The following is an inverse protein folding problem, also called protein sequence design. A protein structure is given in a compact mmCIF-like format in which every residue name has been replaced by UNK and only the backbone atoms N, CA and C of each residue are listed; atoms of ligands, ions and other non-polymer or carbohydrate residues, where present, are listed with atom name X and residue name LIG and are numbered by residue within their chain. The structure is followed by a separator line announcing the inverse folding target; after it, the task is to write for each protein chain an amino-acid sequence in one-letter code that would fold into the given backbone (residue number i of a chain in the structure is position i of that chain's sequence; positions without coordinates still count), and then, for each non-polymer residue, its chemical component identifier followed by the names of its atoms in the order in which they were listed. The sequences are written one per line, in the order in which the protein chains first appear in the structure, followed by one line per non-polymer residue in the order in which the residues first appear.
data_IF_048740873371
#
_entry.id   IF_048740873371
#
_cell.length_a   1.000
_cell.length_b   1.000
_cell.length_c   1.000
_cell.angle_alpha   90.00
_cell.angle_beta   90.00
_cell.angle_gamma   90.00
#
_symmetry.space_group_name_H-M   'P 1'
#
loop_
_entity.id
_entity.type
_entity.pdbx_description
1 polymer ?
#
# COMPACT_ATOMS: atom_id res chain seq x y z
N UNK A 1 21.18 18.89 -61.04
CA UNK A 1 19.28 18.21 -60.48
C UNK A 1 19.89 17.79 -59.45
N UNK A 2 18.85 18.10 -58.41
CA UNK A 2 18.27 17.98 -57.57
C UNK A 2 17.26 16.33 -57.28
N UNK A 3 17.25 15.58 -56.47
CA UNK A 3 16.13 14.99 -56.16
C UNK A 3 16.11 14.19 -54.62
N UNK A 4 15.19 15.32 -53.60
CA UNK A 4 14.97 15.51 -52.14
C UNK A 4 14.22 14.24 -52.36
N UNK A 5 14.18 12.78 -51.53
CA UNK A 5 13.57 11.78 -51.38
C UNK A 5 12.71 12.48 -49.88
N UNK A 6 11.44 12.66 -49.83
CA UNK A 6 11.14 12.77 -48.57
C UNK A 6 10.94 11.13 -48.22
N UNK A 7 11.38 10.91 -46.90
CA UNK A 7 10.88 9.55 -46.41
C UNK A 7 9.51 9.62 -45.45
N UNK A 8 8.73 9.49 -45.83
CA UNK A 8 7.29 9.49 -44.98
C UNK A 8 7.09 8.20 -44.05
N UNK A 9 7.79 8.54 -42.90
CA UNK A 9 7.23 7.45 -41.64
C UNK A 9 6.07 7.20 -41.32
N UNK A 10 5.49 6.30 -41.80
CA UNK A 10 4.04 5.55 -41.68
C UNK A 10 4.37 5.97 -40.63
N UNK A 11 3.14 5.78 -39.16
CA UNK A 11 3.27 5.20 -37.86
C UNK A 11 1.89 4.33 -38.28
N UNK A 12 2.61 3.20 -37.82
CA UNK A 12 1.39 1.81 -37.83
C UNK A 12 0.66 2.01 -36.74
N UNK A 13 -0.51 2.04 -36.41
CA UNK A 13 -0.93 2.17 -35.39
C UNK A 13 -1.74 0.48 -35.48
N UNK A 14 -0.66 0.16 -34.64
CA UNK A 14 -0.93 -1.46 -34.15
C UNK A 14 -2.89 -1.08 -33.42
N UNK A 15 -4.12 -1.47 -33.95
CA UNK A 15 -5.10 -2.17 -33.23
C UNK A 15 -5.23 -2.98 -32.46
N UNK A 16 -4.85 -2.89 -30.79
CA UNK A 16 -4.75 -3.34 -29.81
C UNK A 16 -6.37 -4.08 -29.91
N UNK A 17 -6.85 -5.30 -30.60
CA UNK A 17 -8.24 -6.05 -30.06
C UNK A 17 -8.49 -5.44 -29.11
N UNK A 18 -9.09 -5.01 -28.63
CA UNK A 18 -9.95 -4.97 -27.17
C UNK A 18 -10.42 -6.40 -27.22
N UNK A 19 -9.59 -7.48 -26.20
CA UNK A 19 -10.71 -8.43 -25.67
C UNK A 19 -11.82 -7.99 -25.05
N UNK A 20 -12.65 -7.88 -25.33
CA UNK A 20 -13.86 -7.94 -24.66
C UNK A 20 -13.48 -9.22 -23.58
N UNK A 21 -13.49 -8.91 -22.65
CA UNK A 21 -13.72 -9.97 -21.64
C UNK A 21 -15.00 -10.07 -21.50
N UNK A 22 -14.85 -12.02 -21.72
CA UNK A 22 -16.79 -12.34 -22.10
C UNK A 22 -16.80 -12.16 -20.65
N UNK A 23 -18.31 -11.14 -20.57
CA UNK A 23 -19.45 -11.05 -19.50
C UNK A 23 -18.90 -11.96 -18.12
N UNK A 24 -17.90 -11.58 -17.28
CA UNK A 24 -18.47 -11.75 -15.76
C UNK A 24 -19.30 -11.30 -15.75
N UNK A 25 -19.89 -12.75 -14.48
CA UNK A 25 -21.15 -12.18 -14.38
C UNK A 25 -21.09 -11.55 -13.21
N UNK A 26 -21.47 -10.09 -13.02
CA UNK A 26 -21.49 -9.13 -11.84
C UNK A 26 -23.02 -9.66 -11.37
N UNK A 27 -22.64 -9.43 -9.92
CA UNK A 27 -23.21 -9.71 -9.15
C UNK A 27 -23.64 -8.40 -8.28
N UNK A 28 -24.76 -8.09 -7.82
CA UNK A 28 -24.96 -7.27 -6.93
C UNK A 28 -24.85 -7.31 -5.31
N UNK A 29 -24.14 -6.37 -5.26
CA UNK A 29 -23.65 -6.26 -3.61
C UNK A 29 -24.56 -4.69 -2.98
N UNK A 30 -24.65 -5.21 -1.73
CA UNK A 30 -25.40 -4.63 -0.77
C UNK A 30 -24.24 -3.32 -0.19
N UNK A 31 -24.62 -2.35 -0.13
CA UNK A 31 -23.96 -0.91 0.20
C UNK A 31 -25.31 -0.09 1.26
N UNK A 32 -24.71 0.55 2.23
CA UNK A 32 -25.38 1.30 3.07
C UNK A 32 -25.48 3.04 2.13
N UNK A 33 -24.30 2.69 1.32
CA UNK A 33 -24.59 4.39 0.57
C UNK A 33 -23.99 3.75 -0.97
N UNK A 34 -24.27 4.34 -1.82
CA UNK A 34 -23.98 3.99 -3.26
C UNK A 34 -22.47 4.34 -3.52
N UNK A 35 -21.97 3.71 -4.11
CA UNK A 35 -20.15 3.85 -4.27
C UNK A 35 -20.36 5.00 -5.72
N UNK A 36 -19.83 5.76 -5.89
CA UNK A 36 -19.66 6.13 -7.36
C UNK A 36 -18.18 6.22 -7.67
N UNK A 37 -18.38 5.83 -8.72
CA UNK A 37 -17.00 5.64 -9.65
C UNK A 37 -16.63 7.04 -10.25
N UNK A 38 -15.50 7.20 -10.04
CA UNK A 38 -14.34 8.31 -10.49
C UNK A 38 -13.23 8.02 -11.74
N UNK A 39 -13.19 6.87 -11.79
CA UNK A 39 -12.32 6.22 -13.15
C UNK A 39 -13.66 5.54 -13.76
N UNK A 40 -13.21 5.52 -15.34
CA UNK A 40 -14.01 4.49 -16.16
C UNK A 40 -12.99 3.76 -16.90
N UNK A 41 -13.48 2.47 -17.77
CA UNK A 41 -12.81 2.06 -18.58
C UNK A 41 -12.03 2.47 -19.46
N UNK A 42 -11.50 1.97 -20.97
CA UNK A 42 -11.37 0.70 -21.03
C UNK A 42 -10.17 0.00 -20.30
N UNK A 43 -9.05 1.18 -19.01
CA UNK A 43 -8.37 0.41 -19.02
C UNK A 43 -8.38 0.04 -17.14
N UNK A 44 -7.50 -0.56 -16.58
CA UNK A 44 -7.62 -0.21 -15.04
C UNK A 44 -7.49 1.09 -14.81
N UNK A 45 -7.72 1.20 -13.18
CA UNK A 45 -7.73 2.43 -12.62
C UNK A 45 -7.67 1.95 -11.07
N UNK A 46 -5.95 2.73 -10.07
CA UNK A 46 -6.43 2.56 -9.31
C UNK A 46 -5.32 3.47 -8.36
N UNK A 47 -5.65 3.70 -7.61
CA UNK A 47 -4.99 4.77 -6.35
C UNK A 47 -3.91 4.31 -6.37
N UNK A 48 -2.74 5.32 -6.68
CA UNK A 48 -1.41 5.18 -6.71
C UNK A 48 -0.62 4.90 -5.58
N UNK A 49 -0.74 4.56 -4.29
CA UNK A 49 -0.40 4.14 -3.22
C UNK A 49 -1.28 2.72 -2.17
N UNK A 50 -0.25 2.49 -1.21
CA UNK A 50 -1.07 1.89 0.03
C UNK A 50 -2.17 2.52 0.44
N UNK A 51 -2.58 1.55 0.96
CA UNK A 51 -3.67 1.73 1.97
C UNK A 51 -3.17 2.52 2.74
N UNK A 52 -2.62 2.53 3.90
CA UNK A 52 -2.92 3.98 5.22
C UNK A 52 -1.96 4.96 4.75
N UNK A 53 -1.89 5.38 3.53
CA UNK A 53 -1.06 6.40 2.55
C UNK A 53 -2.77 7.68 1.41
N UNK A 54 -2.69 8.40 1.91
CA UNK A 54 -3.40 9.36 1.53
C UNK A 54 -3.88 9.63 -0.11
N UNK A 55 -4.26 9.46 -0.55
CA UNK A 55 -4.22 9.82 -2.47
C UNK A 55 -5.10 11.13 -2.61
N UNK A 56 -5.53 11.69 -1.71
CA UNK A 56 -6.57 12.89 -2.23
C UNK A 56 -5.34 14.37 -1.69
N UNK A 57 -5.44 15.13 -2.66
CA UNK A 57 -5.02 16.15 -2.82
C UNK A 57 -5.13 17.15 -1.48
N UNK A 58 -4.09 18.07 -0.68
CA UNK A 58 -4.20 18.50 0.31
C UNK A 58 -5.87 20.02 0.51
N UNK A 59 -6.20 19.82 -0.92
CA UNK A 59 -7.44 20.75 -1.47
C UNK A 59 -8.60 19.48 -1.35
N UNK A 60 -8.39 18.14 -1.19
CA UNK A 60 -9.27 17.04 -1.56
C UNK A 60 -9.85 17.44 -2.93
N UNK A 61 -9.84 18.09 -4.22
CA UNK A 61 -9.86 18.27 -5.36
C UNK A 61 -9.78 16.62 -6.51
N UNK A 62 -8.53 16.64 -6.18
CA UNK A 62 -7.29 15.42 -6.62
C UNK A 62 -7.19 14.37 -6.50
N UNK A 63 -7.06 12.54 -6.95
CA UNK A 63 -7.14 11.67 -6.70
C UNK A 63 -5.86 10.82 -7.03
N UNK A 64 -4.43 11.21 -6.86
CA UNK A 64 -3.75 10.06 -7.31
C UNK A 64 -3.64 8.74 -8.04
N UNK A 65 -3.86 8.29 -8.76
CA UNK A 65 -4.23 7.83 -9.94
C UNK A 65 -3.39 6.93 -10.71
N UNK A 66 -2.94 5.52 -11.09
CA UNK A 66 -2.60 4.70 -11.89
C UNK A 66 -3.23 4.10 -12.54
N UNK A 67 -3.43 4.50 -14.51
CA UNK A 67 -3.67 4.14 -15.05
C UNK A 67 -2.95 2.70 -15.83
N UNK A 68 -3.63 1.50 -16.29
CA UNK A 68 -2.30 0.61 -17.02
C UNK A 68 -3.69 -0.53 -17.27
N UNK A 69 -2.83 -1.06 -18.85
CA UNK A 69 -3.64 -2.21 -19.11
C UNK A 69 -3.34 -3.43 -18.92
N UNK A 70 -2.66 -3.48 -17.76
CA UNK A 70 -2.82 -5.22 -17.61
C UNK A 70 -3.34 -5.22 -16.45
N UNK A 71 -4.06 -6.50 -16.00
CA UNK A 71 -5.42 -6.79 -15.83
C UNK A 71 -5.51 -8.00 -14.84
N UNK A 72 -4.43 -9.25 -15.48
CA UNK A 72 -4.49 -10.31 -14.92
C UNK A 72 -3.14 -11.04 -14.96
N UNK A 73 -2.42 -10.21 -14.76
CA UNK A 73 -0.74 -10.51 -14.25
C UNK A 73 0.22 -9.77 -13.43
N UNK A 74 1.31 -10.19 -12.54
CA UNK A 74 2.48 -9.39 -12.06
C UNK A 74 3.05 -8.60 -13.19
N UNK A 75 2.92 -6.93 -12.26
CA UNK A 75 3.70 -6.33 -13.25
C UNK A 75 4.94 -6.80 -13.56
N UNK A 76 5.49 -6.70 -14.72
CA UNK A 76 6.83 -6.98 -15.35
C UNK A 76 7.91 -6.16 -16.18
N UNK A 77 7.63 -4.66 -15.08
CA UNK A 77 8.27 -3.43 -15.63
C UNK A 77 7.73 -2.72 -16.70
N UNK A 78 6.36 -3.32 -17.09
CA UNK A 78 6.03 -2.72 -18.26
C UNK A 78 6.25 -1.05 -17.83
N UNK A 79 5.76 0.05 -18.49
CA UNK A 79 5.35 0.61 -17.49
C UNK A 79 3.44 1.31 -17.37
N UNK A 80 3.20 1.67 -16.21
CA UNK A 80 1.54 2.33 -16.16
C UNK A 80 1.70 3.75 -16.44
N UNK A 81 0.94 4.93 -16.18
CA UNK A 81 0.52 5.95 -16.53
C UNK A 81 0.49 6.64 -14.97
N UNK A 82 0.99 7.13 -14.45
CA UNK A 82 0.65 8.07 -13.23
C UNK A 82 0.24 9.42 -14.00
N UNK A 83 -1.43 9.56 -12.72
CA UNK A 83 -2.02 10.74 -12.83
C UNK A 83 -3.15 11.38 -12.25
N UNK A 84 -3.78 12.35 -12.77
CA UNK A 84 -4.52 12.49 -11.32
C UNK A 84 -6.43 12.72 -11.63
N UNK A 85 -7.40 11.94 -10.85
CA UNK A 85 -8.32 12.29 -11.18
C UNK A 85 -9.27 13.24 -10.49
N UNK A 86 -9.40 14.44 -11.49
CA UNK A 86 -10.06 16.00 -11.34
C UNK A 86 -11.59 15.89 -10.72
N UNK A 87 -11.84 15.77 -9.45
CA UNK A 87 -13.11 15.12 -9.49
C UNK A 87 -14.33 16.45 -9.35
N UNK A 88 -13.86 17.78 -9.81
CA UNK A 88 -14.53 18.97 -9.73
C UNK A 88 -14.54 19.11 -11.33
N UNK A 89 -13.70 18.40 -11.89
CA UNK A 89 -14.12 18.35 -13.54
C UNK A 89 -14.27 17.00 -14.38
N UNK A 90 -15.73 17.02 -14.15
CA UNK A 90 -16.46 15.54 -14.57
C UNK A 90 -15.09 14.31 -14.18
N UNK A 91 -14.65 14.32 -13.28
CA UNK A 91 -13.84 13.46 -13.37
C UNK A 91 -12.44 12.81 -14.10
N UNK A 92 -12.22 13.89 -14.34
CA UNK A 92 -11.62 14.44 -15.76
C UNK A 92 -9.80 13.09 -15.34
N UNK A 93 -9.43 12.08 -15.92
CA UNK A 93 -8.08 11.76 -15.80
C UNK A 93 -7.04 12.74 -16.55
N UNK A 94 -5.98 13.26 -15.49
CA UNK A 94 -5.01 13.98 -16.24
C UNK A 94 -3.83 13.38 -16.17
N UNK A 95 -3.29 12.62 -17.46
CA UNK A 95 -2.23 11.80 -17.39
C UNK A 95 -0.68 12.71 -17.01
N UNK A 96 0.32 12.41 -15.78
CA UNK A 96 1.60 13.02 -15.23
C UNK A 96 2.60 12.66 -16.16
N UNK A 97 2.79 11.08 -15.72
CA UNK A 97 4.28 10.21 -16.73
C UNK A 97 4.27 9.43 -16.58
N UNK A 98 4.84 8.16 -16.87
CA UNK A 98 4.81 6.77 -17.16
C UNK A 98 5.90 6.37 -16.09
N UNK A 99 5.36 5.13 -15.71
CA UNK A 99 6.17 4.65 -13.96
C UNK A 99 6.60 3.64 -14.30
N UNK A 100 7.75 2.63 -13.81
CA UNK A 100 7.78 1.21 -14.23
C UNK A 100 8.16 0.65 -12.88
N UNK A 101 8.05 1.26 -12.10
CA UNK A 101 7.98 0.87 -10.50
C UNK A 101 6.86 0.68 -10.17
N UNK A 102 6.03 -0.05 -9.98
CA UNK A 102 4.41 -0.52 -9.41
C UNK A 102 3.88 -1.96 -9.46
N UNK A 103 3.29 -1.97 -8.16
CA UNK A 103 2.24 -3.28 -8.18
C UNK A 103 1.06 -2.90 -8.08
N UNK A 104 -0.04 -3.85 -7.73
CA UNK A 104 -1.53 -3.75 -7.83
C UNK A 104 -1.58 -3.37 -6.44
N UNK A 105 -0.83 -3.98 -5.14
CA UNK A 105 -0.58 -4.16 -4.07
C UNK A 105 -0.44 -2.68 -3.37
N UNK A 106 0.86 -2.27 -3.44
CA UNK A 106 1.78 -0.84 -2.83
C UNK A 106 1.68 0.12 -3.90
N UNK A 107 1.16 -0.14 -5.27
CA UNK A 107 1.14 1.30 -6.29
C UNK A 107 2.46 1.06 -6.71
N UNK A 108 2.65 2.75 -6.90
CA UNK A 108 3.65 3.04 -6.78
C UNK A 108 4.05 4.45 -5.64
N UNK A 109 4.09 3.67 -4.78
CA UNK A 109 3.94 4.79 -2.89
C UNK A 109 3.85 6.35 -3.37
N UNK A 110 3.04 6.38 -3.98
CA UNK A 110 3.16 8.31 -4.03
C UNK A 110 2.61 8.60 -3.09
N UNK A 111 3.08 9.72 -2.94
CA UNK A 111 2.49 10.22 -1.28
C UNK A 111 2.17 11.98 -1.86
N UNK A 112 1.40 12.71 -1.78
CA UNK A 112 1.02 14.23 -1.70
C UNK A 112 2.61 14.67 -0.72
N UNK A 113 3.27 15.49 -0.84
CA UNK A 113 4.47 16.18 -0.26
C UNK A 113 3.60 17.58 0.88
N UNK A 114 3.20 17.70 1.94
CA UNK A 114 2.82 18.72 3.00
C UNK A 114 3.84 19.53 2.95
N UNK A 115 2.80 20.74 2.42
CA UNK A 115 4.03 22.28 2.60
C UNK A 115 4.80 22.61 0.81
N UNK A 116 4.79 21.48 0.20
CA UNK A 116 4.93 21.91 -1.49
C UNK A 116 3.77 22.01 -2.30
N UNK A 117 3.21 22.95 -2.72
CA UNK A 117 2.21 23.13 -3.40
C UNK A 117 2.07 22.18 -4.51
N UNK A 118 1.30 21.53 -4.86
CA UNK A 118 0.60 20.84 -6.18
C UNK A 118 2.09 19.23 -6.38
N UNK A 119 2.84 19.21 -5.28
CA UNK A 119 3.97 18.41 -5.09
C UNK A 119 3.84 17.18 -5.07
N UNK A 120 4.45 15.68 -5.52
CA UNK A 120 3.86 14.73 -5.04
C UNK A 120 5.55 13.95 -5.22
N UNK A 121 5.39 13.06 -4.33
CA UNK A 121 6.64 12.11 -4.24
C UNK A 121 6.69 11.02 -4.68
N UNK A 122 6.80 10.08 -5.60
CA UNK A 122 6.59 8.45 -5.74
C UNK A 122 7.60 8.20 -6.47
N UNK A 123 7.82 6.87 -6.61
CA UNK A 123 8.40 5.30 -7.13
C UNK A 123 8.93 5.39 -8.32
N UNK A 124 9.69 5.57 -8.75
CA UNK A 124 10.18 5.40 -10.01
C UNK A 124 11.49 4.29 -10.49
N UNK A 125 12.12 3.87 -11.77
CA UNK A 125 13.46 3.65 -11.93
C UNK A 125 14.10 4.53 -12.60
N UNK A 126 15.03 4.92 -12.54
CA UNK A 126 15.94 6.01 -13.51
C UNK A 126 17.76 5.31 -13.46
N UNK A 127 17.78 5.55 -13.99
CA UNK A 127 19.26 4.51 -15.53
C UNK A 127 19.24 3.30 -14.37
N UNK A 128 18.17 2.69 -14.51
CA UNK A 128 18.10 0.79 -13.52
C UNK A 128 18.15 1.18 -12.34
N UNK A 129 17.63 1.91 -11.74
CA UNK A 129 17.70 2.15 -10.21
C UNK A 129 16.36 2.33 -10.12
N UNK A 130 16.14 1.66 -9.00
CA UNK A 130 14.86 2.43 -8.07
C UNK A 130 15.32 3.51 -7.32
N UNK A 131 14.15 4.47 -7.61
CA UNK A 131 14.60 5.69 -6.82
C UNK A 131 12.94 6.73 -6.13
N UNK A 132 13.03 7.66 -5.52
CA UNK A 132 11.89 8.17 -6.02
C UNK A 132 11.92 9.59 -6.43
N UNK A 133 10.74 9.86 -7.31
CA UNK A 133 11.28 11.39 -8.01
C UNK A 133 10.08 12.35 -7.19
N UNK A 134 10.53 13.33 -6.62
CA UNK A 134 9.33 14.46 -6.27
C UNK A 134 9.21 15.43 -7.33
N UNK A 135 7.92 15.47 -7.92
CA UNK A 135 7.51 16.50 -9.05
C UNK A 135 6.39 16.94 -8.80
N UNK A 136 6.34 18.39 -9.37
CA UNK A 136 5.59 19.25 -9.18
C UNK A 136 4.36 18.95 -10.85
N UNK A 137 3.51 18.74 -10.67
CA UNK A 137 2.54 18.19 -11.58
C UNK A 137 1.87 19.46 -12.65
N UNK A 138 1.87 20.75 -12.55
CA UNK A 138 1.59 21.49 -12.81
C UNK A 138 2.75 22.65 -13.68
N UNK A 139 4.23 22.34 -13.00
CA UNK A 139 5.44 22.77 -13.78
C UNK A 139 5.91 22.06 -14.62
N UNK A 140 6.12 20.58 -14.02
CA UNK A 140 6.58 19.54 -14.52
C UNK A 140 8.03 19.35 -13.48
N UNK A 141 8.76 20.32 -12.81
CA UNK A 141 9.71 20.96 -11.89
C UNK A 141 10.27 18.98 -11.35
N UNK A 142 11.14 18.64 -11.21
CA UNK A 142 11.77 17.19 -10.82
C UNK A 142 12.42 17.21 -10.00
N UNK A 143 12.74 16.80 -8.69
CA UNK A 143 13.87 16.17 -7.68
C UNK A 143 13.86 15.25 -7.63
N UNK A 144 14.99 14.48 -7.98
CA UNK A 144 15.24 12.83 -8.15
C UNK A 144 16.35 12.75 -6.62
N UNK A 145 15.40 11.46 -5.70
CA UNK A 145 16.07 10.96 -4.60
C UNK A 145 16.28 10.01 -4.44
N UNK A 146 17.58 9.75 -4.47
CA UNK A 146 18.37 8.40 -4.64
C UNK A 146 18.25 6.96 -4.15
N UNK A 147 16.75 6.94 -3.30
CA UNK A 147 16.26 5.74 -2.87
C UNK A 147 14.29 5.90 -2.74
N UNK A 148 14.24 4.30 -3.16
CA UNK A 148 12.59 4.48 -2.71
C UNK A 148 12.46 4.63 -1.63
N UNK A 149 10.97 5.32 -1.48
CA UNK A 149 10.06 5.42 -0.58
C UNK A 149 9.09 4.52 -0.08
N UNK A 150 8.97 3.85 1.52
CA UNK A 150 7.59 3.57 1.65
C UNK A 150 7.01 4.13 2.53
N UNK A 151 7.16 4.62 2.93
CA UNK A 151 6.93 5.93 4.06
C UNK A 151 6.96 7.64 4.10
N UNK A 152 6.19 8.22 4.36
CA UNK A 152 6.73 10.09 4.38
C UNK A 152 6.14 10.40 5.66
N UNK A 153 6.79 11.41 6.25
CA UNK A 153 6.69 11.79 7.56
C UNK A 153 5.53 12.80 7.22
N UNK A 154 4.25 13.03 7.59
CA UNK A 154 3.37 14.27 8.37
C UNK A 154 3.83 15.39 7.81
N UNK A 155 4.69 15.57 7.83
CA UNK A 155 5.76 17.11 7.72
C UNK A 155 6.13 16.96 6.40
N UNK A 156 6.64 16.16 5.86
CA UNK A 156 7.24 15.84 4.41
C UNK A 156 8.52 16.57 4.25
N UNK A 157 9.38 16.19 5.51
CA UNK A 157 10.78 16.56 5.61
C UNK A 157 11.55 15.01 5.55
N UNK A 158 11.01 13.90 5.82
CA UNK A 158 12.09 12.71 5.94
C UNK A 158 10.67 11.42 5.58
N UNK A 159 11.56 10.47 4.52
CA UNK A 159 10.53 9.51 4.50
C UNK A 159 11.33 8.21 5.42
N UNK A 160 10.84 7.27 4.94
CA UNK A 160 11.19 5.88 4.98
C UNK A 160 11.48 4.86 4.15
N UNK A 161 12.73 4.31 3.58
CA UNK A 161 13.02 3.70 2.33
C UNK A 161 13.35 2.23 2.90
N UNK A 162 12.95 1.15 1.84
CA UNK A 162 13.04 0.17 2.19
C UNK A 162 13.61 -0.91 0.35
N UNK A 163 14.46 -2.02 0.68
CA UNK A 163 14.55 -2.43 -0.60
C UNK A 163 13.35 -3.01 -1.39
N UNK A 164 13.08 -2.59 -2.24
CA UNK A 164 11.86 -3.01 -3.21
C UNK A 164 12.58 -4.01 -4.01
N UNK A 165 13.74 -4.05 -4.60
CA UNK A 165 14.55 -5.56 -5.07
C UNK A 165 14.26 -7.02 -4.72
N UNK A 166 14.65 -6.68 -2.88
CA UNK A 166 14.72 -7.48 -2.35
C UNK A 166 13.53 -8.18 -1.97
N UNK A 167 12.71 -7.38 -1.92
CA UNK A 167 11.39 -7.24 -1.87
C UNK A 167 10.75 -8.02 -3.10
N UNK A 168 10.78 -7.70 -4.41
CA UNK A 168 10.61 -8.58 -5.32
C UNK A 168 11.04 -10.12 -5.24
N UNK A 169 11.99 -10.40 -5.23
CA UNK A 169 12.75 -11.59 -4.80
C UNK A 169 11.19 -12.54 -4.19
N UNK A 170 11.11 -11.78 -2.26
CA UNK A 170 10.18 -12.49 -1.35
C UNK A 170 8.58 -12.22 -1.85
N UNK A 171 8.46 -11.33 -2.37
CA UNK A 171 7.16 -10.80 -2.01
C UNK A 171 6.93 -10.13 -3.74
N UNK A 172 6.85 -10.93 -4.43
CA UNK A 172 6.99 -10.31 -5.63
C UNK A 172 5.44 -9.31 -6.25
N UNK A 173 4.52 -9.63 -5.75
CA UNK A 173 3.54 -8.63 -5.56
C UNK A 173 3.39 -7.09 -4.30
N UNK A 174 4.00 -7.14 -4.14
CA UNK A 174 4.76 -6.01 -3.22
C UNK A 174 5.86 -5.43 -3.83
N UNK A 175 7.00 -5.93 -4.34
CA UNK A 175 7.77 -5.25 -4.98
C UNK A 175 7.84 -4.89 -6.20
N UNK A 176 8.78 -4.28 -6.52
CA UNK A 176 9.13 -3.58 -8.15
C UNK A 176 10.27 -4.74 -9.07
N UNK A 177 9.30 -5.27 -10.55
CA UNK A 177 10.37 -5.73 -11.38
C UNK A 177 12.08 -5.39 -11.19
N UNK A 178 12.72 -5.77 -11.08
CA UNK A 178 13.98 -5.80 -11.42
C UNK A 178 14.96 -6.54 -10.63
N UNK A 179 15.09 -8.35 -11.14
CA UNK A 179 15.49 -9.09 -10.64
C UNK A 179 17.39 -8.76 -11.02
N UNK A 180 18.45 -9.09 -10.09
CA UNK A 180 19.53 -8.33 -10.06
C UNK A 180 20.02 -7.22 -9.68
N UNK A 181 19.13 -6.57 -9.03
CA UNK A 181 19.27 -5.45 -8.35
C UNK A 181 19.58 -5.39 -6.77
N UNK A 182 19.13 -6.41 -6.22
CA UNK A 182 19.57 -6.54 -4.64
C UNK A 182 21.00 -7.45 -4.69
N UNK A 183 22.03 -6.74 -4.28
CA UNK A 183 23.38 -7.33 -4.08
C UNK A 183 23.84 -8.37 -3.08
N UNK A 184 22.44 -7.99 -2.28
CA UNK A 184 22.41 -9.54 -0.98
C UNK A 184 21.55 -9.84 -1.16
N UNK A 185 20.93 -10.58 -2.51
CA UNK A 185 19.96 -11.98 -2.64
C UNK A 185 20.69 -13.49 -2.10
N UNK A 186 22.06 -13.29 -1.08
CA UNK A 186 22.42 -14.52 -1.14
C UNK A 186 22.79 -14.10 0.57
N UNK A 187 22.56 -13.28 0.54
CA UNK A 187 22.52 -13.10 2.32
C UNK A 187 20.96 -12.95 3.06
N UNK A 188 21.43 -14.23 4.03
CA UNK A 188 19.80 -14.19 4.61
C UNK A 188 19.28 -13.00 5.90
N UNK A 189 20.46 -12.60 6.78
CA UNK A 189 19.99 -11.43 7.33
C UNK A 189 21.24 -10.27 6.99
N UNK A 190 21.30 -9.16 5.90
CA UNK A 190 22.09 -8.77 5.67
C UNK A 190 22.11 -7.28 6.65
N UNK A 191 23.79 -6.81 6.54
CA UNK A 191 24.13 -5.52 7.98
C UNK A 191 23.81 -4.36 7.20
N UNK A 192 23.98 -4.53 5.89
CA UNK A 192 23.81 -3.13 4.98
C UNK A 192 22.68 -2.65 4.62
N UNK A 193 21.58 -3.67 4.52
CA UNK A 193 20.06 -3.48 4.12
C UNK A 193 19.44 -3.72 5.36
N UNK A 194 18.11 -3.04 5.13
CA UNK A 194 16.64 -2.94 6.03
C UNK A 194 15.84 -1.55 5.67
N UNK A 195 15.77 -1.05 6.86
CA UNK A 195 15.01 0.02 7.22
C UNK A 195 15.58 1.77 6.95
N UNK A 196 15.41 2.62 6.08
CA UNK A 196 16.68 3.43 5.82
C UNK A 196 15.83 4.72 5.80
N UNK A 197 16.17 5.83 6.66
CA UNK A 197 15.49 7.17 6.52
C UNK A 197 16.62 7.72 5.74
N UNK A 198 15.40 8.54 4.86
CA UNK A 198 15.64 9.71 3.75
C UNK A 198 15.61 11.02 4.14
N UNK A 199 16.50 12.12 4.09
CA UNK A 199 16.49 13.34 3.95
C UNK A 199 15.71 14.00 2.53
N UNK A 200 14.08 13.81 2.57
CA UNK A 200 13.14 14.38 1.40
C UNK A 200 13.91 15.75 0.82
N UNK A 201 14.67 16.51 1.15
CA UNK A 201 15.18 18.22 0.96
C UNK A 201 16.59 17.95 -0.01
N UNK A 202 17.35 17.05 0.58
CA UNK A 202 19.13 16.91 0.34
C UNK A 202 19.18 15.20 -0.39
N UNK A 203 18.37 14.82 0.00
CA UNK A 203 18.36 13.06 -0.68
C UNK A 203 19.67 12.67 0.21
N UNK A 204 19.64 12.59 1.15
CA UNK A 204 20.59 11.84 2.41
C UNK A 204 19.74 10.80 2.86
N UNK A 205 20.68 9.43 2.46
CA UNK A 205 20.05 8.18 2.78
C UNK A 205 21.05 7.67 3.79
N UNK A 206 20.30 7.11 5.31
CA UNK A 206 21.25 6.52 6.26
C UNK A 206 20.41 5.18 6.61
N UNK A 207 20.74 4.16 6.59
CA UNK A 207 20.33 2.87 7.20
C UNK A 207 20.15 3.13 8.85
N UNK A 208 19.38 3.06 9.47
CA UNK A 208 18.39 3.08 11.07
C UNK A 208 18.44 2.10 11.33
N UNK A 209 17.68 0.70 10.63
CA UNK A 209 18.06 -0.56 11.42
C UNK A 209 17.56 -1.52 10.02
N UNK A 210 19.03 -2.32 10.32
CA UNK A 210 19.67 -3.51 9.30
C UNK A 210 18.77 -4.63 9.41
N UNK A 211 18.80 -5.75 8.62
CA UNK A 211 17.71 -7.00 8.73
C UNK A 211 18.71 -7.71 9.83
N UNK A 212 19.99 -7.46 10.13
CA UNK A 212 20.93 -8.45 11.23
C UNK A 212 20.35 -7.65 12.34
N UNK A 213 20.13 -6.51 12.20
CA UNK A 213 19.79 -5.83 14.03
C UNK A 213 18.63 -6.91 14.76
N UNK A 214 17.24 -7.19 13.39
CA UNK A 214 16.40 -7.99 14.34
C UNK A 214 16.57 -9.60 14.30
N UNK A 215 18.03 -9.80 13.82
CA UNK A 215 18.28 -11.52 13.74
C UNK A 215 17.63 -12.07 14.73
N UNK A 216 18.09 -11.85 16.08
CA UNK A 216 18.01 -12.37 17.60
C UNK A 216 16.88 -12.00 17.84
N UNK A 217 15.91 -11.37 17.62
CA UNK A 217 14.20 -11.05 17.94
C UNK A 217 13.28 -11.65 16.90
N UNK A 218 13.71 -12.39 16.00
CA UNK A 218 12.67 -13.13 15.21
C UNK A 218 13.09 -14.61 15.34
N UNK A 219 12.03 -15.56 14.99
CA UNK A 219 12.24 -17.07 14.57
C UNK A 219 13.42 -17.36 14.05
N UNK A 220 14.15 -18.52 13.53
CA UNK A 220 15.46 -19.20 13.26
C UNK A 220 15.09 -19.58 12.19
N UNK A 221 16.00 -18.98 10.67
CA UNK A 221 15.81 -19.23 9.63
C UNK A 221 16.44 -20.20 9.22
N UNK A 222 16.50 -21.53 9.40
CA UNK A 222 17.40 -22.88 8.95
C UNK A 222 17.33 -22.97 7.95
N UNK A 223 16.83 -22.56 7.04
CA UNK A 223 16.64 -22.79 5.43
C UNK A 223 18.34 -22.14 4.51
N UNK A 224 18.95 -22.58 4.26
CA UNK A 224 20.62 -21.87 3.23
C UNK A 224 19.92 -20.96 1.99
N UNK A 225 18.64 -21.19 1.89
CA UNK A 225 17.86 -20.50 0.72
C UNK A 225 17.12 -19.35 1.41
N UNK A 226 16.87 -19.30 3.09
CA UNK A 226 15.92 -18.43 3.12
C UNK A 226 16.81 -16.97 3.40
N UNK A 227 15.49 -15.79 3.24
CA UNK A 227 15.90 -14.30 3.06
C UNK A 227 15.04 -13.57 4.46
N UNK A 228 15.57 -13.19 4.59
CA UNK A 228 14.68 -11.92 5.63
C UNK A 228 14.78 -10.67 4.82
N UNK A 229 13.45 -9.88 5.02
CA UNK A 229 13.51 -8.51 4.50
C UNK A 229 12.62 -7.83 5.78
N UNK A 230 12.57 -6.60 5.29
CA UNK A 230 12.02 -5.53 5.74
C UNK A 230 10.90 -5.14 4.99
N UNK A 231 9.65 -4.90 5.35
CA UNK A 231 8.71 -4.06 4.79
C UNK A 231 7.05 -3.31 5.49
N UNK A 232 6.43 -3.19 4.59
CA UNK A 232 5.06 -2.36 5.35
C UNK A 232 5.38 -1.71 6.46
N UNK A 233 6.20 -0.35 5.81
CA UNK A 233 6.74 0.16 7.07
C UNK A 233 5.47 2.02 7.16
N UNK A 234 5.14 2.12 8.60
CA UNK A 234 4.62 3.25 8.69
C UNK A 234 4.91 4.48 9.89
N UNK A 235 4.95 5.50 9.52
CA UNK A 235 5.72 6.16 10.82
C UNK A 235 4.18 6.93 11.52
N UNK A 236 4.62 6.84 12.68
CA UNK A 236 3.50 7.75 13.58
C UNK A 236 2.94 8.94 13.26
N UNK A 237 1.81 9.64 14.01
CA UNK A 237 1.41 10.68 13.16
C UNK A 237 1.99 11.79 14.09
N UNK A 238 2.87 11.18 15.05
CA UNK A 238 3.57 12.34 15.73
C UNK A 238 4.98 12.37 15.34
N UNK A 239 5.13 11.56 14.31
CA UNK A 239 6.70 11.35 13.96
C UNK A 239 7.76 11.18 14.78
N UNK A 240 6.89 10.70 15.80
CA UNK A 240 8.24 9.84 17.03
C UNK A 240 8.93 8.38 16.84
N UNK A 241 7.80 7.82 15.83
CA UNK A 241 8.02 6.27 15.90
C UNK A 241 8.02 5.72 14.47
N UNK A 242 8.23 4.90 14.24
CA UNK A 242 8.59 4.13 13.25
C UNK A 242 8.12 2.22 13.59
N UNK A 243 6.83 2.05 13.04
CA UNK A 243 6.24 0.61 13.24
C UNK A 243 6.72 -0.30 11.70
N UNK A 244 7.35 -1.58 11.43
CA UNK A 244 7.49 -2.50 10.12
C UNK A 244 7.46 -3.81 10.83
N UNK A 245 7.27 -4.64 9.41
CA UNK A 245 7.40 -5.77 9.71
C UNK A 245 8.76 -6.28 9.16
N UNK A 246 9.24 -7.38 9.99
CA UNK A 246 10.32 -7.78 9.53
C UNK A 246 10.32 -9.34 9.39
N UNK A 247 10.36 -9.86 7.83
CA UNK A 247 9.66 -10.97 7.47
C UNK A 247 10.75 -12.01 6.85
N UNK A 248 10.77 -13.05 7.18
CA UNK A 248 11.28 -14.28 6.32
C UNK A 248 11.00 -15.00 5.50
N UNK A 249 11.52 -16.32 4.86
CA UNK A 249 11.27 -16.87 4.11
C UNK A 249 12.00 -18.12 3.63
N UNK A 250 11.47 -19.32 3.88
CA UNK A 250 12.36 -20.55 4.19
C UNK A 250 11.59 -21.34 2.60
N UNK A 251 12.17 -21.25 1.21
CA UNK A 251 11.53 -22.02 0.02
C UNK A 251 12.77 -21.66 -1.00
N UNK A 252 12.26 -22.80 -2.08
CA UNK A 252 12.99 -21.89 -3.46
C UNK A 252 12.97 -20.95 -4.18
N UNK A 253 13.48 -20.26 -4.35
CA UNK A 253 13.14 -18.89 -5.03
C UNK A 253 11.69 -19.25 -6.11
N UNK A 254 11.89 -20.86 -6.72
CA UNK A 254 10.30 -21.31 -7.44
C UNK A 254 9.10 -21.22 -6.33
N UNK A 255 9.35 -21.62 -5.38
CA UNK A 255 8.20 -21.77 -4.57
C UNK A 255 7.78 -20.48 -4.01
N UNK A 256 9.00 -19.31 -3.79
CA UNK A 256 8.03 -18.01 -3.38
C UNK A 256 7.60 -17.79 -4.61
N UNK A 257 7.67 -17.69 -5.98
CA UNK A 257 7.12 -17.13 -7.20
C UNK A 257 5.87 -17.65 -7.57
N UNK A 258 5.50 -18.71 -6.92
CA UNK A 258 4.29 -19.72 -7.10
C UNK A 258 3.45 -19.55 -5.37
N UNK A 259 4.10 -18.85 -4.57
CA UNK A 259 3.55 -18.70 -3.74
C UNK A 259 3.12 -20.44 -2.85
N UNK A 260 3.93 -21.50 -3.32
CA UNK A 260 3.97 -23.11 -3.19
C UNK A 260 4.84 -23.20 -1.71
N UNK A 261 4.74 -24.24 -0.68
CA UNK A 261 5.60 -24.35 -0.12
C UNK A 261 6.35 -23.65 0.69
N UNK A 262 5.96 -22.10 0.79
CA UNK A 262 6.66 -21.28 1.43
C UNK A 262 6.45 -21.37 2.44
N UNK A 263 7.41 -20.91 3.62
CA UNK A 263 7.24 -20.94 5.24
C UNK A 263 7.43 -19.49 5.72
N UNK A 264 6.52 -18.79 5.84
CA UNK A 264 6.63 -17.37 6.06
C UNK A 264 6.51 -17.23 7.63
N UNK A 265 7.70 -16.28 8.31
CA UNK A 265 7.31 -15.69 9.47
C UNK A 265 7.25 -14.44 9.33
N UNK A 266 6.53 -13.89 10.28
CA UNK A 266 6.44 -12.29 10.25
C UNK A 266 6.27 -11.70 11.53
N UNK A 267 6.98 -10.66 12.06
CA UNK A 267 7.69 -10.18 13.77
C UNK A 267 7.67 -8.64 13.21
N UNK A 268 6.29 -8.45 14.02
CA UNK A 268 6.53 -6.88 13.63
C UNK A 268 7.30 -5.78 14.92
N UNK A 269 7.54 -5.12 14.84
CA UNK A 269 8.27 -3.75 15.06
C UNK A 269 7.97 -2.62 15.83
N UNK A 270 8.59 -1.99 16.38
CA UNK A 270 8.32 -0.56 16.25
C UNK A 270 10.11 0.12 16.77
N UNK A 271 10.18 0.86 16.66
CA UNK A 271 11.66 1.80 17.13
C UNK A 271 10.92 3.35 16.89
N UNK A 272 12.00 4.00 17.33
CA UNK A 272 12.16 5.42 17.33
C UNK A 272 12.53 6.09 15.97
N UNK A 273 12.24 7.27 15.74
CA UNK A 273 12.34 7.55 14.36
C UNK A 273 13.54 7.82 14.12
N UNK A 274 14.48 7.36 14.89
CA UNK A 274 16.45 7.51 14.68
C UNK A 274 16.84 5.73 14.25
N UNK A 275 16.41 5.31 14.50
CA UNK A 275 16.17 3.37 14.87
C UNK A 275 16.66 2.90 15.91
N UNK A 276 16.38 3.67 16.99
CA UNK A 276 16.71 3.32 18.22
C UNK A 276 15.50 2.77 18.93
N UNK A 277 15.62 1.77 20.12
CA UNK A 277 14.84 1.70 20.79
C UNK A 277 13.70 0.69 20.23
N UNK A 278 14.36 -0.44 18.99
CA UNK A 278 13.76 -1.51 18.99
C UNK A 278 12.96 -2.34 19.53
N UNK A 279 11.69 -2.71 19.44
CA UNK A 279 11.23 -3.41 19.92
C UNK A 279 10.08 -4.41 19.17
N UNK A 280 9.54 -5.61 19.64
CA UNK A 280 8.96 -6.83 19.05
C UNK A 280 7.01 -5.97 19.88
N UNK A 281 6.41 -5.66 18.77
CA UNK A 281 4.81 -5.31 19.39
C UNK A 281 3.65 -6.71 19.71
N UNK A 282 4.30 -7.56 19.55
CA UNK A 282 3.40 -9.18 19.77
C UNK A 282 4.15 -10.27 20.00
N UNK A 283 3.90 -11.32 20.98
CA UNK A 283 4.64 -12.63 20.87
C UNK A 283 4.72 -13.23 19.42
N UNK A 284 5.37 -14.37 18.91
CA UNK A 284 6.04 -15.38 18.03
C UNK A 284 4.08 -16.04 17.96
N UNK A 285 3.71 -16.22 16.66
CA UNK A 285 2.39 -17.06 16.55
C UNK A 285 1.39 -16.00 16.32
N UNK A 286 1.32 -14.63 16.27
CA UNK A 286 0.31 -13.46 16.14
C UNK A 286 0.24 -13.09 14.89
N UNK A 287 1.13 -13.08 13.93
CA UNK A 287 1.35 -12.80 12.48
C UNK A 287 0.70 -11.99 12.42
N UNK A 288 1.11 -10.95 12.39
CA UNK A 288 0.50 -9.41 11.59
C UNK A 288 0.45 -9.56 10.54
N UNK A 289 -0.67 -8.65 9.95
CA UNK A 289 -0.81 -8.37 8.54
C UNK A 289 -1.15 -6.64 8.08
N UNK A 290 -1.97 -6.30 8.94
CA UNK A 290 -2.24 -4.69 8.33
C UNK A 290 -2.54 -3.95 9.72
N UNK A 291 -2.10 -2.70 9.48
CA UNK A 291 -1.70 -1.92 11.03
C UNK A 291 -1.68 0.00 10.10
N UNK A 292 -2.30 0.16 10.97
CA UNK A 292 -2.74 2.01 11.03
C UNK A 292 -2.34 2.83 12.21
N UNK A 293 -1.37 3.49 12.40
CA UNK A 293 -1.53 4.91 13.71
C UNK A 293 -2.32 5.59 13.94
N UNK A 294 -3.28 5.88 15.27
CA UNK A 294 -4.31 6.94 15.16
C UNK A 294 -3.69 7.91 15.44
N UNK A 295 -4.80 8.87 14.61
CA UNK A 295 -4.24 10.13 14.65
C UNK A 295 -3.82 10.42 15.74
N UNK A 296 -2.73 11.73 15.90
CA UNK A 296 -1.99 12.10 16.62
C UNK A 296 -2.74 13.10 17.72
N UNK A 297 -4.07 12.75 17.83
CA UNK A 297 -4.97 14.30 18.95
C UNK A 297 -4.48 13.83 20.44
N UNK A 298 -3.75 13.19 20.79
CA UNK A 298 -3.16 13.42 22.10
C UNK A 298 -1.98 12.57 22.49
N UNK A 299 -1.05 12.81 23.30
CA UNK A 299 0.63 12.23 23.46
C UNK A 299 0.44 10.20 23.29
N UNK A 300 -0.79 9.90 23.70
CA UNK A 300 -1.33 8.26 23.91
C UNK A 300 -1.97 8.09 22.47
N UNK A 301 -2.21 8.57 21.90
CA UNK A 301 -2.96 8.71 20.45
C UNK A 301 -1.56 8.32 19.70
N UNK A 302 -0.90 9.16 19.60
CA UNK A 302 0.37 8.99 18.57
C UNK A 302 1.14 7.82 19.07
N UNK A 303 0.82 7.28 20.54
CA UNK A 303 1.40 5.58 20.27
C UNK A 303 0.29 4.48 19.99
N UNK A 304 -0.89 4.76 19.91
CA UNK A 304 -1.60 3.85 19.72
C UNK A 304 -2.03 3.33 17.88
N UNK A 305 -1.92 2.19 17.91
CA UNK A 305 -2.62 1.51 16.66
C UNK A 305 -3.60 0.54 16.57
N UNK A 306 -4.24 0.78 15.07
CA UNK A 306 -4.74 -0.44 14.35
C UNK A 306 -4.07 -1.31 14.34
N UNK A 307 -4.35 -2.48 14.38
CA UNK A 307 -3.27 -4.13 13.18
C UNK A 307 -4.62 -5.31 13.18
N UNK A 308 -4.54 -5.79 11.76
CA UNK A 308 -4.68 -7.15 12.06
C UNK A 308 -3.75 -8.03 12.41
N UNK A 309 -4.29 -9.24 13.65
CA UNK A 309 -3.37 -10.13 13.84
C UNK A 309 -4.16 -11.18 14.62
N UNK A 310 -3.33 -12.52 14.18
CA UNK A 310 -4.06 -13.80 14.92
C UNK A 310 -4.23 -13.52 16.77
N UNK A 311 -5.07 -12.70 16.78
CA UNK A 311 -5.20 -12.26 18.61
C UNK A 311 -4.94 -13.66 19.15
N UNK A 312 -3.64 -13.75 20.05
CA UNK A 312 -4.02 -14.64 20.97
C UNK A 312 -3.98 -16.04 19.92
N UNK A 313 -3.17 -16.33 19.34
CA UNK A 313 -2.86 -17.10 18.40
C UNK A 313 -4.05 -18.00 18.00
N UNK A 314 -5.39 -16.95 17.94
CA UNK A 314 -6.49 -17.64 17.81
C UNK A 314 -6.98 -17.27 16.27
N UNK A 315 -7.76 -16.57 15.85
CA UNK A 315 -8.06 -15.34 14.75
C UNK A 315 -7.63 -14.65 14.25
N UNK A 316 -7.68 -14.25 13.11
CA UNK A 316 -7.36 -12.84 12.46
C UNK A 316 -8.45 -11.84 13.02
N UNK A 317 -8.01 -10.70 14.18
CA UNK A 317 -8.75 -9.88 14.44
C UNK A 317 -8.49 -8.55 14.43
N UNK A 318 -9.15 -7.47 14.44
CA UNK A 318 -8.63 -5.90 14.74
C UNK A 318 -8.44 -5.95 15.98
N UNK A 319 -7.11 -5.17 16.33
CA UNK A 319 -6.31 -4.83 17.80
C UNK A 319 -6.01 -3.38 17.68
N UNK A 320 -6.61 -2.98 18.64
CA UNK A 320 -6.39 -1.66 18.94
C UNK A 320 -5.42 -1.96 19.81
N UNK A 321 -3.52 -1.33 19.82
CA UNK A 321 -2.97 -1.83 21.01
C UNK A 321 -2.22 -0.41 21.04
N UNK A 322 -1.44 -0.04 22.20
CA UNK A 322 -0.40 1.12 22.39
C UNK A 322 0.65 0.74 22.97
N UNK A 323 1.57 1.64 22.28
CA UNK A 323 2.84 1.26 22.35
C UNK A 323 3.68 1.65 23.70
N UNK A 324 3.83 1.26 25.01
CA UNK A 324 4.42 1.83 26.08
C UNK A 324 5.63 1.82 26.42
N UNK A 325 6.54 2.41 27.01
CA UNK A 325 7.85 2.26 27.69
C UNK A 325 8.05 0.80 27.88
N UNK A 326 6.64 0.95 28.94
CA UNK A 326 7.23 -0.41 30.00
C UNK A 326 6.24 -1.98 29.15
N UNK A 327 5.29 -1.71 28.95
CA UNK A 327 4.28 -2.49 28.05
C UNK A 327 3.73 -1.92 27.07
N UNK A 328 3.18 -2.99 26.09
CA UNK A 328 2.20 -2.98 25.00
C UNK A 328 0.58 -2.94 25.87
N UNK A 329 -0.27 -2.33 25.67
CA UNK A 329 -1.13 -2.71 26.29
C UNK A 329 -2.24 -2.99 25.04
N UNK A 330 -2.66 -4.11 25.10
CA UNK A 330 -3.75 -4.35 23.59
C UNK A 330 -5.51 -4.65 23.87
N UNK A 331 -6.39 -4.55 22.80
CA UNK A 331 -7.43 -4.86 22.80
C UNK A 331 -8.12 -5.37 21.85
N UNK A 332 -8.89 -6.77 21.62
CA UNK A 332 -9.79 -6.74 20.44
C UNK A 332 -11.04 -5.62 20.00
N UNK A 333 -11.31 -5.25 18.81
CA UNK A 333 -11.99 -4.26 18.38
C UNK A 333 -13.69 -5.48 17.25
N UNK A 334 -14.78 -4.59 18.21
CA UNK A 334 -15.89 -4.68 17.57
C UNK A 334 -16.50 -6.68 17.36
N UNK A 335 -15.65 -7.42 18.41
CA UNK A 335 -16.02 -8.39 18.56
C UNK A 335 -15.82 -9.72 17.40
N UNK A 336 -16.76 -10.62 17.47
CA UNK A 336 -16.78 -11.66 16.38
C UNK A 336 -17.00 -11.27 14.65
N UNK A 337 -17.76 -9.74 14.66
CA UNK A 337 -18.04 -9.18 13.34
C UNK A 337 -16.63 -8.46 12.78
N UNK A 338 -15.26 -8.14 13.81
CA UNK A 338 -14.23 -7.56 13.06
C UNK A 338 -13.31 -9.22 13.78
N UNK A 339 -13.76 -10.56 13.07
CA UNK A 339 -12.78 -11.55 12.76
C UNK A 339 -12.54 -11.80 11.53
N UNK A 340 -11.57 -10.82 10.84
CA UNK A 340 -11.21 -11.15 9.84
C UNK A 340 -9.74 -10.50 9.32
N UNK A 341 -8.50 -11.21 8.59
CA UNK A 341 -8.03 -10.58 7.95
C UNK A 341 -8.42 -9.04 7.27
N UNK A 342 -7.51 -8.61 7.12
CA UNK A 342 -7.58 -6.86 5.44
C UNK A 342 -7.02 -5.76 6.40
N UNK A 343 -7.13 -4.88 5.55
CA UNK A 343 -6.08 -3.55 5.81
C UNK A 343 -7.68 -2.43 6.80
N UNK A 344 -6.89 -2.39 7.92
CA UNK A 344 -7.59 -1.46 8.85
C UNK A 344 -7.19 0.02 8.90
N UNK A 345 -8.24 1.24 8.92
CA UNK A 345 -7.32 2.67 9.39
C UNK A 345 -8.51 3.25 9.91
N UNK A 346 -7.89 4.31 10.45
CA UNK A 346 -8.62 4.91 11.73
C UNK A 346 -9.38 6.19 10.80
N UNK A 347 -10.94 6.53 11.44
CA UNK A 347 -11.11 7.79 10.60
C UNK A 347 -10.26 9.51 11.09
N UNK A 348 -10.22 10.04 10.63
CA UNK A 348 -8.98 11.80 10.68
C UNK A 348 -9.49 12.05 12.14
N UNK A 349 -10.65 12.00 13.10
CA UNK A 349 -10.86 12.15 14.19
C UNK A 349 -10.92 11.13 15.23
N UNK A 350 -9.70 10.03 14.51
CA UNK A 350 -9.66 8.84 15.69
C UNK A 350 -11.02 7.93 16.69
N UNK A 351 -12.46 8.25 15.72
CA UNK A 351 -13.12 8.00 16.42
C UNK A 351 -13.91 6.42 16.05
N UNK A 352 -13.84 6.51 14.97
CA UNK A 352 -13.73 4.84 14.04
C UNK A 352 -12.65 4.27 13.42
N UNK A 353 -12.67 2.63 13.32
CA UNK A 353 -11.41 1.95 12.64
C UNK A 353 -12.68 1.23 11.04
N UNK A 354 -12.30 1.60 10.25
CA UNK A 354 -12.54 0.51 9.18
C UNK A 354 -11.82 -0.64 8.79
N UNK A 355 -12.51 -1.59 8.02
CA UNK A 355 -11.20 -3.00 7.58
C UNK A 355 -12.04 -3.40 6.47
N UNK A 356 -11.64 -3.49 5.63
CA UNK A 356 -12.07 -4.37 4.28
C UNK A 356 -11.34 -5.62 4.50
N UNK A 357 -11.82 -6.91 4.60
CA UNK A 357 -11.94 -8.11 4.43
C UNK A 357 -11.52 -8.66 2.88
N UNK A 358 -10.67 -9.99 3.38
CA UNK A 358 -10.05 -10.68 1.87
C UNK A 358 -11.79 -11.18 1.58
N UNK A 359 -11.60 -11.37 0.24
CA UNK A 359 -12.70 -12.01 -0.39
C UNK A 359 -12.98 -13.68 -0.01
N UNK A 360 -14.37 -13.22 0.68
CA UNK A 360 -14.39 -15.17 1.62
C UNK A 360 -15.19 -15.95 0.20
N UNK A 361 -15.45 -17.10 0.90
CA UNK A 361 -15.46 -18.29 -0.11
C UNK A 361 -17.08 -18.36 -1.17
N UNK A 362 -17.72 -16.97 -0.96
CA UNK A 362 -18.73 -16.36 -1.39
C UNK A 362 -18.34 -15.51 -2.54
N UNK A 363 -17.07 -14.95 -2.30
CA UNK A 363 -16.39 -14.14 -3.91
C UNK A 363 -16.30 -12.87 -3.24
N UNK A 364 -17.24 -12.20 -2.46
CA UNK A 364 -16.86 -11.45 -1.48
C UNK A 364 -15.69 -10.12 -0.68
N UNK A 365 -15.23 -9.16 -0.60
CA UNK A 365 -14.59 -8.30 0.42
C UNK A 365 -16.31 -8.13 1.15
N UNK A 366 -15.91 -8.38 2.66
CA UNK A 366 -17.10 -7.42 3.66
C UNK A 366 -15.99 -6.36 3.92
N UNK A 367 -16.38 -5.18 3.89
CA UNK A 367 -16.17 -4.27 4.35
C UNK A 367 -17.16 -3.86 5.23
N UNK A 368 -16.13 -2.99 7.03
CA UNK A 368 -16.81 -3.18 8.05
C UNK A 368 -16.43 -1.15 8.42
N UNK A 369 -17.30 -1.15 9.78
CA UNK A 369 -16.81 -0.07 10.23
C UNK A 369 -16.80 -0.12 11.65
N UNK A 370 -16.37 -0.05 12.80
CA UNK A 370 -16.20 -0.10 14.00
C UNK A 370 -16.38 1.33 14.91
N UNK A 371 -17.26 1.86 15.91
CA UNK A 371 -17.14 2.52 16.45
C UNK A 371 -16.46 2.28 17.90
N UNK A 372 -15.51 3.34 18.31
CA UNK A 372 -14.50 3.17 19.14
C UNK A 372 -15.01 3.11 20.42
N UNK A 373 -15.54 4.12 21.05
CA UNK A 373 -16.55 4.22 21.94
C UNK A 373 -17.25 3.10 22.61
N UNK A 374 -17.87 2.07 21.74
CA UNK A 374 -18.56 0.95 22.06
C UNK A 374 -18.44 -0.27 21.70
N UNK A 375 -18.10 -0.15 20.40
CA UNK A 375 -17.44 -1.14 19.59
C UNK A 375 -18.59 -1.93 18.82
N UNK A 376 -19.33 -0.77 18.31
CA UNK A 376 -20.97 -1.14 17.39
C UNK A 376 -20.35 -1.33 16.06
N UNK A 377 -20.34 -2.56 15.44
CA UNK A 377 -20.33 -2.16 14.33
C UNK A 377 -21.09 -2.43 13.16
N UNK A 378 -20.68 -1.83 11.90
CA UNK A 378 -21.50 -1.72 10.83
C UNK A 378 -21.21 -1.80 9.22
N UNK A 379 -21.85 -2.60 8.46
CA UNK A 379 -21.55 -3.00 7.14
C UNK A 379 -21.09 -1.13 6.47
N UNK A 380 -20.53 -1.35 5.69
CA UNK A 380 -20.01 -0.41 4.50
C UNK A 380 -20.73 -0.48 3.42
N UNK A 381 -20.45 -1.94 2.99
CA UNK A 381 -21.12 -2.71 1.82
C UNK A 381 -20.15 -4.25 1.84
N UNK A 382 -20.48 -5.27 0.64
CA UNK A 382 -20.01 -5.64 0.21
C UNK A 382 -19.46 -5.88 -1.29
N UNK A 383 -18.32 -6.28 -1.84
CA UNK A 383 -17.29 -6.31 -2.75
C UNK A 383 -17.57 -7.43 -3.74
N UNK A 384 -18.38 -7.82 -4.48
CA UNK A 384 -17.76 -8.84 -5.14
C UNK A 384 -16.27 -8.58 -6.19
N UNK A 385 -15.83 -9.82 -6.32
CA UNK A 385 -14.32 -10.08 -7.17
C UNK A 385 -14.61 -11.20 -8.13
N UNK A 386 -14.29 -10.69 -9.21
CA UNK A 386 -14.52 -11.52 -10.57
C UNK A 386 -13.31 -12.67 -10.14
N UNK A 387 -13.34 -13.40 -11.04
CA UNK A 387 -12.28 -14.81 -10.75
C UNK A 387 -11.20 -13.99 -11.41
N UNK A 388 -11.56 -13.37 -12.27
CA UNK A 388 -9.82 -12.95 -12.89
C UNK A 388 -8.73 -11.91 -11.70
N UNK A 389 -9.52 -11.22 -10.49
CA UNK A 389 -9.00 -10.38 -9.74
C UNK A 389 -8.84 -11.29 -8.09
N UNK A 390 -9.13 -12.39 -8.81
CA UNK A 390 -8.35 -13.39 -7.41
C UNK A 390 -7.21 -13.90 -7.10
N UNK A 391 -6.07 -13.83 -7.89
CA UNK A 391 -5.28 -13.88 -7.98
C UNK A 391 -4.61 -13.06 -7.15
N UNK A 392 -3.23 -13.65 -6.39
CA UNK A 392 -2.23 -12.89 -5.47
C UNK A 392 -1.82 -11.58 -6.42
N UNK A 393 -1.02 -11.73 -7.17
CA UNK A 393 -0.52 -11.01 -8.07
C UNK A 393 -1.60 -9.83 -8.83
N UNK A 394 -2.93 -9.93 -8.70
CA UNK A 394 -3.78 -8.87 -9.65
C UNK A 394 -4.83 -8.88 -8.42
N UNK A 395 -5.08 -9.17 -7.26
CA UNK A 395 -6.00 -9.01 -6.27
C UNK A 395 -6.81 -7.93 -6.75
N UNK A 396 -7.65 -7.94 -6.37
CA UNK A 396 -8.92 -6.09 -6.31
C UNK A 396 -9.20 -6.26 -4.93
N UNK A 397 -8.22 -5.32 -4.23
CA UNK A 397 -7.96 -4.93 -2.64
C UNK A 397 -8.96 -3.66 -2.73
N UNK A 398 -9.88 -3.24 -1.84
CA UNK A 398 -10.61 -2.17 -1.76
C UNK A 398 -9.70 -0.76 -1.52
N UNK A 399 -8.36 -1.03 -0.47
CA UNK A 399 -7.81 -0.60 0.03
C UNK A 399 -8.62 0.98 0.16
N UNK A 400 -8.82 1.47 1.09
CA UNK A 400 -9.69 2.47 1.76
C UNK A 400 -8.82 3.56 2.11
N UNK A 401 -9.35 5.16 1.82
CA UNK A 401 -8.28 6.11 2.02
C UNK A 401 -9.64 7.33 2.73
N UNK A 402 -9.64 7.45 3.73
CA UNK A 402 -10.25 8.24 4.29
C UNK A 402 -9.68 10.17 3.26
N UNK A 403 -11.00 10.55 3.29
CA UNK A 403 -10.77 12.18 2.95
C UNK A 403 -11.02 12.77 4.28
N UNK A 404 -9.97 13.96 4.30
CA UNK A 404 -9.49 14.81 5.10
C UNK A 404 -10.64 15.32 6.50
N UNK A 405 -11.74 15.13 6.00
CA UNK A 405 -12.98 15.85 6.41
C UNK A 405 -13.91 14.66 7.19
N UNK A 406 -13.12 13.64 6.83
CA UNK A 406 -14.17 12.04 7.30
C UNK A 406 -15.22 12.08 6.87
N UNK A 407 -16.08 12.45 5.78
CA UNK A 407 -17.18 12.23 4.92
C UNK A 407 -17.13 11.52 4.13
N UNK A 408 -15.82 10.75 3.53
CA UNK A 408 -16.19 10.02 2.54
C UNK A 408 -14.80 9.17 2.66
N UNK A 409 -14.73 8.18 1.65
CA UNK A 409 -13.58 7.43 1.80
C UNK A 409 -13.44 6.97 0.03
N UNK A 410 -12.44 7.12 -0.45
CA UNK A 410 -11.69 6.77 -1.64
C UNK A 410 -11.63 5.37 -1.66
N UNK A 411 -11.24 4.16 -2.70
CA UNK A 411 -11.53 2.98 -2.74
C UNK A 411 -11.21 2.47 -4.13
N UNK A 412 -10.34 1.50 -4.13
CA UNK A 412 -10.42 0.29 -5.37
C UNK A 412 -11.16 -0.23 -5.65
N UNK A 413 -12.11 -0.67 -6.16
CA UNK A 413 -12.94 -2.00 -6.37
C UNK A 413 -12.78 -3.01 -8.14
N UNK A 414 -13.06 -3.93 -7.75
CA UNK A 414 -13.45 -4.41 -9.22
C UNK A 414 -14.76 -5.34 -9.45
N UNK A 415 -15.98 -4.53 -8.50
CA UNK A 415 -16.97 -5.42 -8.64
C UNK A 415 -18.01 -4.94 -9.72
N UNK A 416 -17.39 -3.85 -10.54
CA UNK A 416 -18.14 -3.68 -11.78
C UNK A 416 -17.49 -4.52 -13.20
N UNK A 417 -16.74 -5.42 -13.06
CA UNK A 417 -15.82 -6.19 -14.04
C UNK A 417 -14.34 -5.88 -13.99
N UNK A 418 -14.21 -4.35 -13.96
CA UNK A 418 -12.79 -3.53 -14.24
C UNK A 418 -12.63 -3.25 -12.96
N UNK A 419 -11.08 -2.80 -12.78
CA UNK A 419 -10.63 -2.33 -11.41
C UNK A 419 -10.61 -0.74 -11.67
N UNK A 420 -11.21 -0.47 -10.81
CA UNK A 420 -11.82 1.46 -10.95
C UNK A 420 -12.01 2.13 -9.30
N UNK A 421 -11.69 3.47 -9.69
CA UNK A 421 -11.60 4.11 -8.48
C UNK A 421 -13.17 4.67 -8.00
N UNK A 422 -13.57 4.33 -7.00
CA UNK A 422 -14.64 5.15 -6.29
C UNK A 422 -14.69 5.96 -4.97
N UNK A 423 -15.83 6.88 -4.85
CA UNK A 423 -16.06 7.16 -3.66
C UNK A 423 -17.42 6.81 -2.86
N UNK A 424 -17.55 6.71 -1.86
CA UNK A 424 -18.41 6.36 -0.75
C UNK A 424 -18.50 7.35 0.30
N UNK A 425 -19.73 7.52 0.03
CA UNK A 425 -20.56 8.69 1.55
C UNK A 425 -20.47 7.69 2.80
N UNK A 426 -19.76 7.84 4.04
CA UNK A 426 -19.93 7.25 5.01
C UNK A 426 -20.41 7.83 6.36
N UNK A 427 -20.93 9.27 5.59
CA UNK A 427 -21.41 9.86 7.18
C UNK A 427 -22.47 9.03 7.73
N UNK A 428 -23.31 8.62 7.49
CA UNK A 428 -24.65 8.09 7.74
C UNK A 428 -24.30 7.04 8.92
N UNK A 429 -23.16 6.35 8.64
CA UNK A 429 -22.50 5.59 9.43
C UNK A 429 -21.92 5.99 10.72
N UNK A 430 -21.73 7.40 10.38
CA UNK A 430 -20.99 7.93 11.38
C UNK A 430 -21.96 9.12 12.78
N UNK A 431 -23.20 8.92 12.50
CA UNK A 431 -23.95 9.44 13.20
C UNK A 431 -24.09 8.62 14.49
N UNK A 432 -24.27 9.62 15.61
CA UNK A 432 -24.20 8.95 16.74
C UNK A 432 -25.27 8.28 17.18
#
# INVERSE_FOLDING_TARGET
MMYMNRLFAGFVVASAAICACAGAEIKPFPTFAPPRAVTKGPYDHFLANYFAINAWSPDNRYLLVLETAIQDKLPDGTPCMLGLTDLEDNNRFIPIMPIRTWNFQEAAMAHWLPGEKDTFVVNDMRDGKFVAVVRNWKTGAERIIPYPVSAVSEDGTWAIGINYARLFITRPDYGYAGEGQDPRKDVVFPEDDGLFRIDLKTGEVKLIVSCAAVKGMVPEVTSTNGMSYICHTVISKDMKRIYFLSRSVEASMEGVKKFKGVNWHTTAFTCHADGSHIRRCFPDGWGSSHFNWKPALSERDGRTMVVTCKWQNKVYTHVEFTVDEEQTSARALGGKAMHFDGHCIYSPDGLFVCGDGYFGKDGFRHWKIVRLADDAVQSIGDFWVPPIYRDIYCRGALHPRWRKDGKQLAFNSVHEGSRQVYLIDVSPALAP
#
